data_IF_814330682144
#
_entry.id   IF_814330682144
#
_cell.length_a   1.000
_cell.length_b   1.000
_cell.length_c   1.000
_cell.angle_alpha   90.00
_cell.angle_beta   90.00
_cell.angle_gamma   90.00
#
_symmetry.space_group_name_H-M   'P 1'
#
loop_
_entity.id
_entity.type
_entity.pdbx_description
1 polymer ?
#
# COMPACT_ATOMS: atom_id res chain seq x y z
N UNK A 1 5.74 13.97 6.09
CA UNK A 1 6.73 12.97 7.45
C UNK A 1 7.88 13.69 7.05
N UNK A 2 8.94 14.20 8.72
CA UNK A 2 10.09 14.84 8.47
C UNK A 2 10.95 13.69 8.72
N UNK A 3 11.76 13.19 8.08
CA UNK A 3 12.75 12.40 8.43
C UNK A 3 14.15 12.94 9.74
N UNK A 4 14.11 12.69 10.49
CA UNK A 4 14.75 12.72 11.62
C UNK A 4 16.34 11.48 11.78
N UNK A 5 17.36 12.03 11.09
CA UNK A 5 18.71 11.25 11.49
C UNK A 5 20.32 12.23 11.39
N UNK A 6 20.86 11.72 12.46
CA UNK A 6 22.05 12.33 12.88
C UNK A 6 23.59 11.34 12.70
N UNK A 7 23.05 10.12 12.19
CA UNK A 7 24.03 9.45 11.87
C UNK A 7 23.42 7.88 10.69
N UNK A 8 24.91 7.52 9.85
CA UNK A 8 24.37 6.37 8.75
C UNK A 8 23.18 5.52 9.15
N UNK A 9 23.30 5.13 11.15
CA UNK A 9 22.80 4.31 11.62
C UNK A 9 21.17 4.00 11.38
N UNK A 10 21.26 5.58 11.75
CA UNK A 10 19.57 6.18 11.78
C UNK A 10 19.24 6.66 10.86
N UNK A 11 19.73 6.95 9.35
CA UNK A 11 19.38 6.61 7.93
C UNK A 11 19.28 5.14 7.71
N UNK A 12 19.71 4.38 8.09
CA UNK A 12 19.58 2.96 7.29
C UNK A 12 18.61 2.77 7.84
N UNK A 13 18.21 2.82 9.82
CA UNK A 13 16.97 2.25 10.48
C UNK A 13 15.48 2.93 10.01
N UNK A 14 15.73 4.22 9.36
CA UNK A 14 14.69 4.87 8.46
C UNK A 14 14.64 4.19 7.32
N UNK A 15 15.28 3.53 6.12
CA UNK A 15 15.20 3.38 5.36
C UNK A 15 14.43 1.89 5.49
N UNK A 16 14.60 0.93 6.47
CA UNK A 16 14.24 -0.28 7.23
C UNK A 16 12.94 -0.02 7.34
N UNK A 17 12.21 0.93 8.18
CA UNK A 17 11.46 1.04 8.63
C UNK A 17 10.61 1.23 7.54
N UNK A 18 10.73 2.48 6.64
CA UNK A 18 10.12 2.31 5.24
C UNK A 18 9.94 1.05 4.37
N UNK A 19 11.16 -0.24 4.73
CA UNK A 19 10.70 -1.13 3.58
C UNK A 19 9.40 -1.99 4.44
N UNK A 20 9.76 -2.13 5.62
CA UNK A 20 9.14 -2.93 6.74
C UNK A 20 7.68 -2.21 6.63
N UNK A 21 7.56 -0.99 6.86
CA UNK A 21 5.79 -0.61 6.58
C UNK A 21 5.29 -0.55 4.78
N UNK A 22 6.07 -0.31 4.28
CA UNK A 22 5.44 -0.40 2.41
C UNK A 22 5.89 -1.21 2.14
N UNK A 23 7.07 -1.91 1.33
CA UNK A 23 7.96 -2.52 0.16
C UNK A 23 7.72 -3.63 0.51
N UNK A 24 7.71 -4.58 1.76
CA UNK A 24 7.26 -5.66 1.73
C UNK A 24 6.16 -6.11 1.77
N UNK A 25 5.22 -5.42 2.65
CA UNK A 25 3.79 -5.93 2.18
C UNK A 25 3.27 -5.53 0.57
N UNK A 26 3.82 -4.42 0.00
CA UNK A 26 3.96 -4.20 -1.79
C UNK A 26 4.02 -5.75 -2.34
N UNK A 27 5.17 -5.58 -2.25
CA UNK A 27 5.40 -7.47 -2.91
C UNK A 27 4.81 -8.24 -2.31
N UNK A 28 4.38 -8.70 -1.46
CA UNK A 28 3.41 -9.86 -0.53
C UNK A 28 2.28 -9.80 -1.40
N UNK A 29 1.67 -8.48 -1.66
CA UNK A 29 0.06 -7.85 -2.07
C UNK A 29 0.33 -8.45 -3.74
N UNK A 30 1.59 -7.77 -4.50
CA UNK A 30 1.64 -8.34 -5.73
C UNK A 30 2.22 -9.71 -6.38
N UNK A 31 2.53 -10.71 -5.15
CA UNK A 31 2.56 -11.77 -5.69
C UNK A 31 1.11 -12.47 -5.00
N UNK A 32 0.58 -12.41 -4.55
CA UNK A 32 -0.74 -12.56 -4.53
C UNK A 32 -1.53 -12.34 -5.53
N UNK A 33 -1.33 -10.78 -6.32
CA UNK A 33 -2.03 -10.66 -7.11
C UNK A 33 -2.00 -11.17 -8.67
N UNK A 34 -0.68 -11.75 -8.51
CA UNK A 34 -0.40 -12.88 -9.81
C UNK A 34 -1.00 -14.29 -9.43
N UNK A 35 -0.71 -14.58 -8.55
CA UNK A 35 -1.53 -15.66 -8.29
C UNK A 35 -3.12 -15.74 -8.40
N UNK A 36 -4.28 -15.11 -8.15
CA UNK A 36 -5.41 -15.21 -8.41
C UNK A 36 -5.89 -14.01 -9.45
N UNK A 37 -4.96 -13.93 -10.77
CA UNK A 37 -4.94 -13.13 -11.79
C UNK A 37 -4.85 -13.43 -12.75
N UNK A 38 -3.44 -14.37 -12.26
CA UNK A 38 -2.66 -14.67 -13.89
C UNK A 38 -2.21 -13.38 -14.90
N UNK A 39 -2.23 -12.55 -14.53
CA UNK A 39 -2.15 -11.21 -15.04
C UNK A 39 -0.98 -10.49 -14.74
N UNK A 40 0.08 -9.89 -15.54
CA UNK A 40 1.46 -9.59 -15.89
C UNK A 40 1.18 -8.27 -14.91
N UNK A 41 2.13 -8.15 -13.54
CA UNK A 41 1.97 -7.60 -12.86
C UNK A 41 3.18 -6.21 -13.00
N UNK A 42 3.82 -5.81 -14.48
CA UNK A 42 4.65 -5.04 -15.09
C UNK A 42 4.89 -3.45 -14.04
N UNK A 43 2.95 -3.04 -14.03
CA UNK A 43 2.90 -1.99 -13.56
C UNK A 43 3.40 -1.19 -12.59
N UNK A 44 3.31 -2.27 -11.41
CA UNK A 44 3.90 -2.54 -10.16
C UNK A 44 5.24 -2.71 -10.01
N UNK A 45 6.03 -3.47 -10.93
CA UNK A 45 7.45 -4.08 -11.19
C UNK A 45 7.63 -2.31 -11.08
N UNK A 46 7.47 -1.33 -12.65
CA UNK A 46 7.65 -0.30 -12.38
C UNK A 46 7.39 0.74 -11.28
N UNK A 47 6.55 0.69 -10.80
CA UNK A 47 5.98 1.87 -9.54
C UNK A 47 7.54 1.09 -8.52
N UNK A 48 7.92 0.28 -8.46
CA UNK A 48 8.53 -0.57 -7.62
C UNK A 48 10.58 0.37 -8.01
N UNK A 49 10.62 -0.24 -9.11
CA UNK A 49 11.98 0.54 -10.34
C UNK A 49 11.94 2.20 -9.42
N UNK A 50 10.88 2.94 -9.91
CA UNK A 50 10.99 4.19 -9.41
C UNK A 50 10.92 4.87 -8.34
N UNK A 51 10.21 4.12 -7.21
CA UNK A 51 10.35 4.18 -5.91
C UNK A 51 11.72 3.85 -5.54
N UNK A 52 12.79 2.91 -5.63
CA UNK A 52 13.86 2.49 -6.10
C UNK A 52 14.94 3.48 -6.19
N UNK A 53 14.74 4.07 -7.89
CA UNK A 53 15.51 5.16 -8.06
C UNK A 53 15.39 6.70 -6.99
N UNK A 54 14.65 6.48 -6.35
CA UNK A 54 14.78 8.20 -5.40
C UNK A 54 16.09 7.52 -3.89
N UNK A 55 15.91 6.09 -4.17
CA UNK A 55 16.47 5.69 -2.36
C UNK A 55 18.07 5.27 -3.40
N UNK A 56 18.39 5.04 -4.41
CA UNK A 56 19.64 5.26 -5.02
C UNK A 56 20.40 6.36 -4.79
N UNK A 57 19.46 7.56 -5.25
CA UNK A 57 20.46 8.83 -5.15
C UNK A 57 20.17 9.33 -3.55
N UNK A 58 19.91 8.59 -2.32
CA UNK A 58 19.83 9.00 -1.15
C UNK A 58 20.99 8.34 -0.86
N UNK A 59 22.19 7.14 -1.65
CA UNK A 59 23.42 6.37 -1.66
C UNK A 59 24.36 6.81 -2.04
N UNK A 60 23.89 8.21 -3.21
CA UNK A 60 25.06 8.93 -4.02
C UNK A 60 25.72 9.78 -3.00
N UNK A 61 24.96 10.30 -1.51
CA UNK A 61 25.26 11.70 -1.16
C UNK A 61 26.73 11.23 -0.17
N UNK A 62 27.66 11.56 -0.27
CA UNK A 62 29.01 10.63 0.43
C UNK A 62 28.93 11.74 1.55
N UNK A 63 28.81 12.94 2.16
CA UNK A 63 28.64 13.57 3.11
C UNK A 63 26.70 13.82 3.81
N UNK A 64 26.69 12.86 4.42
CA UNK A 64 25.18 12.85 5.20
C UNK A 64 24.96 14.02 6.55
N UNK A 65 26.30 14.62 6.77
CA UNK A 65 25.90 16.11 7.76
C UNK A 65 25.93 16.98 7.47
N UNK A 66 26.30 17.46 6.35
CA UNK A 66 26.34 18.18 5.52
C UNK A 66 24.55 18.84 5.56
N UNK A 67 24.11 20.33 5.69
CA UNK A 67 22.74 20.29 5.95
C UNK A 67 22.36 20.81 4.43
N UNK A 68 22.75 21.33 3.17
CA UNK A 68 21.70 20.84 2.04
C UNK A 68 22.17 19.56 1.45
N UNK A 69 23.19 18.16 2.07
CA UNK A 69 22.64 17.36 1.48
C UNK A 69 21.81 16.28 2.67
N UNK A 70 21.60 16.79 4.25
CA UNK A 70 20.32 16.30 4.53
C UNK A 70 19.05 17.02 4.15
N UNK A 71 19.03 18.00 3.75
CA UNK A 71 17.44 18.13 2.66
C UNK A 71 17.16 17.45 1.63
N UNK A 72 18.31 17.12 0.97
CA UNK A 72 18.61 16.34 -0.38
C UNK A 72 18.20 14.99 -0.16
N UNK A 73 18.56 14.56 0.36
CA UNK A 73 18.19 12.81 1.05
C UNK A 73 17.10 12.99 2.02
N UNK A 74 16.72 13.92 3.03
CA UNK A 74 14.91 14.00 3.39
C UNK A 74 13.97 13.44 1.87
N UNK A 75 14.19 15.07 1.22
CA UNK A 75 13.33 15.24 -0.28
C UNK A 75 13.73 13.78 -1.00
N UNK A 76 14.62 12.83 -0.89
CA UNK A 76 14.24 11.82 -1.92
C UNK A 76 13.91 10.21 -1.09
N UNK A 77 13.98 10.40 0.42
CA UNK A 77 13.33 9.56 1.18
C UNK A 77 11.54 9.65 1.12
N UNK A 78 11.50 11.43 1.40
CA UNK A 78 9.79 11.59 1.24
C UNK A 78 9.32 10.68 -0.26
N UNK A 79 10.31 10.90 -0.88
CA UNK A 79 9.61 10.23 -2.64
C UNK A 79 9.85 9.04 -2.49
N UNK A 80 10.77 8.12 -1.73
CA UNK A 80 10.91 6.86 -1.85
C UNK A 80 9.49 6.43 -1.27
N UNK A 81 9.13 7.30 0.25
CA UNK A 81 7.90 5.88 0.77
C UNK A 81 6.96 6.56 -0.06
N UNK A 82 6.90 7.89 -0.79
CA UNK A 82 5.19 8.33 -1.01
C UNK A 82 4.71 7.29 -2.24
N UNK A 83 6.00 6.67 -3.26
CA UNK A 83 6.14 5.91 -3.74
C UNK A 83 5.12 4.73 -3.51
N UNK A 84 6.28 4.18 -2.82
CA UNK A 84 5.83 2.97 -1.99
C UNK A 84 4.58 2.60 -0.95
N UNK A 85 3.82 3.76 -0.42
CA UNK A 85 2.69 4.02 0.32
C UNK A 85 1.60 4.29 -0.82
N UNK A 86 1.78 4.47 -1.92
CA UNK A 86 0.75 5.06 -3.03
C UNK A 86 0.85 3.64 -3.48
N UNK A 87 1.63 2.61 -3.88
CA UNK A 87 1.77 1.12 -4.89
C UNK A 87 1.05 0.47 -3.64
N UNK A 88 1.09 -0.06 -2.25
CA UNK A 88 0.84 -0.62 -1.19
C UNK A 88 -0.72 -0.23 -1.62
N UNK A 89 -1.01 0.98 -1.34
CA UNK A 89 -3.02 1.17 -1.19
C UNK A 89 -2.98 0.69 -3.13
N UNK A 90 -2.41 1.36 -4.14
CA UNK A 90 -2.91 0.86 -4.96
C UNK A 90 -3.04 -0.51 -5.33
N UNK A 91 -2.66 -1.73 -5.06
CA UNK A 91 -2.10 -3.15 -4.49
C UNK A 91 -3.61 -3.45 -4.18
N UNK A 92 -4.01 -2.90 -2.61
CA UNK A 92 -5.01 -3.72 -1.91
C UNK A 92 -6.47 -3.29 -2.66
N UNK A 93 -6.63 -1.74 -3.22
CA UNK A 93 -7.45 -1.21 -4.43
C UNK A 93 -8.00 -2.58 -5.39
N UNK A 94 -6.63 -3.15 -6.07
CA UNK A 94 -6.81 -4.24 -6.83
C UNK A 94 -7.47 -5.49 -6.26
N UNK A 95 -7.12 -6.05 -5.35
CA UNK A 95 -7.55 -6.83 -4.76
C UNK A 95 -8.61 -7.04 -4.04
N UNK A 96 -9.46 -6.05 -3.37
CA UNK A 96 -10.62 -5.52 -3.20
C UNK A 96 -11.55 -5.77 -4.70
N UNK A 97 -10.80 -5.06 -5.81
CA UNK A 97 -11.91 -4.99 -6.68
C UNK A 97 -12.04 -6.26 -7.50
N UNK A 98 -10.91 -7.04 -7.44
CA UNK A 98 -11.11 -8.63 -7.65
C UNK A 98 -11.80 -9.74 -7.12
N UNK A 99 -11.62 -9.83 -5.81
CA UNK A 99 -12.36 -10.08 -4.73
C UNK A 99 -13.93 -9.87 -5.18
N UNK A 100 -14.36 -8.59 -4.96
CA UNK A 100 -15.34 -7.88 -5.03
C UNK A 100 -16.22 -8.69 -6.41
N UNK A 101 -15.61 -8.66 -7.88
CA UNK A 101 -15.91 -8.92 -8.76
C UNK A 101 -16.38 -10.54 -8.51
N UNK A 102 -15.68 -11.10 -7.89
CA UNK A 102 -16.31 -12.91 -7.71
C UNK A 102 -17.14 -13.13 -7.18
N UNK A 103 -17.41 -12.05 -6.12
CA UNK A 103 -18.01 -12.17 -5.12
C UNK A 103 -19.61 -12.25 -5.90
N UNK A 104 -19.56 -11.06 -6.64
CA UNK A 104 -20.81 -10.61 -7.44
C UNK A 104 -21.00 -11.53 -8.55
N UNK A 105 -20.11 -12.02 -8.77
CA UNK A 105 -20.87 -13.40 -9.85
C UNK A 105 -21.62 -14.54 -8.85
N UNK A 106 -21.38 -14.32 -7.57
CA UNK A 106 -22.08 -15.71 -7.24
C UNK A 106 -23.03 -15.60 -6.03
N UNK A 107 -23.31 -14.22 -6.12
CA UNK A 107 -24.53 -13.90 -4.92
C UNK A 107 -25.61 -13.48 -5.93
N UNK A 108 -27.28 -14.42 -4.98
CA UNK A 108 -28.37 -14.11 -6.08
C UNK A 108 -28.56 -12.71 -5.80
N UNK A 109 -29.47 -12.22 -6.74
CA UNK A 109 -29.11 -10.34 -7.09
C UNK A 109 -30.24 -10.14 -6.36
N UNK A 110 -31.20 -10.46 -5.41
CA UNK A 110 -31.64 -9.77 -4.07
C UNK A 110 -30.55 -9.41 -3.18
N UNK A 111 -29.92 -9.77 -3.07
CA UNK A 111 -29.03 -9.50 -1.87
C UNK A 111 -28.14 -8.89 -2.64
N UNK A 112 -27.36 -8.92 -3.41
CA UNK A 112 -26.37 -8.03 -3.84
C UNK A 112 -26.26 -6.38 -3.53
N UNK A 113 -27.13 -5.97 -3.66
CA UNK A 113 -27.64 -4.84 -3.49
C UNK A 113 -27.26 -4.02 -1.80
N UNK A 114 -27.42 -4.84 -1.39
CA UNK A 114 -26.95 -4.17 0.43
C UNK A 114 -26.01 -4.48 0.10
N UNK A 115 -24.95 -5.65 -0.04
CA UNK A 115 -23.77 -6.14 0.18
C UNK A 115 -23.03 -5.27 -0.54
N UNK A 116 -23.21 -4.52 -1.46
CA UNK A 116 -22.31 -3.64 -2.76
C UNK A 116 -22.40 -2.44 -1.54
N UNK A 117 -23.34 -1.75 -1.41
CA UNK A 117 -23.70 -0.92 -0.20
C UNK A 117 -22.71 -0.74 1.11
N UNK A 118 -22.74 -1.82 1.48
CA UNK A 118 -21.70 -2.41 2.78
C UNK A 118 -20.60 -1.69 2.70
N UNK A 119 -19.96 -2.86 1.33
CA UNK A 119 -18.43 -2.94 1.01
C UNK A 119 -18.28 -1.14 0.11
N UNK A 120 -19.24 -0.93 -0.67
CA UNK A 120 -18.53 0.58 -0.89
C UNK A 120 -18.71 1.77 0.33
N UNK A 121 -19.75 1.62 1.47
CA UNK A 121 -19.47 2.27 2.40
C UNK A 121 -17.95 2.30 3.32
N UNK A 122 -17.73 0.91 3.66
CA UNK A 122 -16.25 0.72 4.16
C UNK A 122 -14.58 1.27 3.97
N UNK A 123 -15.01 1.12 2.23
CA UNK A 123 -14.16 1.89 0.83
C UNK A 123 -14.04 3.05 1.22
N UNK A 124 -15.52 3.97 1.06
CA UNK A 124 -15.49 5.72 1.36
C UNK A 124 -15.18 5.76 2.81
N UNK A 125 -15.42 5.49 3.78
CA UNK A 125 -14.62 5.46 5.06
C UNK A 125 -13.23 6.27 4.94
N UNK A 126 -12.56 4.66 4.16
CA UNK A 126 -11.01 4.81 4.12
C UNK A 126 -10.43 5.97 3.30
N UNK A 127 -11.37 6.21 2.36
CA UNK A 127 -10.98 7.61 1.40
C UNK A 127 -11.75 8.85 2.38
N UNK A 128 -12.48 9.03 3.11
CA UNK A 128 -12.92 10.10 3.83
C UNK A 128 -12.17 10.49 5.35
N UNK A 129 -11.23 9.27 5.73
CA UNK A 129 -10.28 9.55 6.80
C UNK A 129 -9.50 10.77 6.61
N UNK A 130 -10.49 11.51 7.48
CA UNK A 130 -9.81 12.62 7.78
C UNK A 130 -8.41 12.60 8.15
N UNK A 131 -7.95 13.94 8.36
CA UNK A 131 -6.99 14.26 9.03
C UNK A 131 -6.11 14.39 10.51
N UNK A 132 -5.66 13.26 10.24
CA UNK A 132 -5.21 12.31 11.46
C UNK A 132 -5.18 10.96 11.71
N UNK A 133 -5.73 9.96 10.55
CA UNK A 133 -5.49 9.15 10.87
C UNK A 133 -3.92 8.51 10.04
N UNK A 134 -3.56 7.75 11.02
CA UNK A 134 -2.08 6.98 10.89
C UNK A 134 -2.21 6.01 9.41
N UNK A 135 -1.28 5.79 9.10
CA UNK A 135 -0.90 4.94 7.54
C UNK A 135 -1.47 3.06 8.26
N UNK A 136 -1.11 2.87 9.20
CA UNK A 136 -1.35 1.78 9.87
C UNK A 136 -2.71 1.66 10.21
N UNK A 137 -3.29 2.66 10.61
CA UNK A 137 -5.10 2.58 10.32
C UNK A 137 -5.72 2.42 9.13
N UNK A 138 -4.89 2.99 7.88
CA UNK A 138 -5.63 2.49 6.52
C UNK A 138 -4.92 1.46 6.36
N UNK A 139 -4.18 0.94 6.70
CA UNK A 139 -3.81 -0.40 5.86
C UNK A 139 -4.51 -1.61 6.56
N UNK A 140 -4.93 -1.61 8.23
CA UNK A 140 -5.66 -2.14 8.48
C UNK A 140 -7.22 -1.78 8.28
N UNK A 141 -7.20 -1.06 7.71
CA UNK A 141 -8.99 -0.61 6.89
C UNK A 141 -9.08 -1.37 5.66
N UNK A 142 -8.12 -1.51 4.88
CA UNK A 142 -8.13 -2.14 3.68
C UNK A 142 -8.18 -3.70 4.25
N UNK A 143 -7.31 -3.98 5.01
CA UNK A 143 -7.63 -5.88 5.17
C UNK A 143 -8.75 -6.02 5.56
N UNK A 144 -9.59 -4.97 6.98
CA UNK A 144 -10.66 -5.54 7.12
C UNK A 144 -11.75 -5.55 6.32
N UNK A 145 -11.57 -4.88 5.09
CA UNK A 145 -12.55 -5.12 4.01
C UNK A 145 -11.84 -6.08 3.04
N UNK A 146 -10.89 -6.78 2.99
CA UNK A 146 -11.01 -7.95 2.72
C UNK A 146 -11.30 -9.19 3.06
N UNK A 147 -11.51 -9.03 4.92
CA UNK A 147 -11.72 -10.09 5.04
C UNK A 147 -13.37 -9.93 5.21
N UNK A 148 -13.84 -8.94 5.66
CA UNK A 148 -15.28 -8.74 5.33
C UNK A 148 -15.92 -9.80 3.85
N UNK A 149 -15.34 -9.43 2.55
CA UNK A 149 -15.95 -9.76 1.84
C UNK A 149 -15.34 -11.19 1.85
N UNK A 150 -14.04 -11.63 2.06
CA UNK A 150 -13.99 -13.35 2.42
C UNK A 150 -15.30 -13.99 3.69
N UNK A 151 -15.49 -13.51 4.27
CA UNK A 151 -16.56 -13.42 5.61
C UNK A 151 -17.99 -13.69 4.44
N UNK A 152 -18.34 -12.45 3.43
CA UNK A 152 -19.29 -12.74 2.57
C UNK A 152 -19.42 -13.68 2.00
N UNK A 153 -18.23 -14.20 1.42
CA UNK A 153 -18.37 -15.45 -0.03
C UNK A 153 -18.68 -16.71 0.94
N UNK A 154 -17.92 -16.75 2.16
CA UNK A 154 -18.16 -17.84 2.68
C UNK A 154 -19.41 -18.29 3.67
N UNK A 155 -20.10 -17.15 3.64
CA UNK A 155 -21.79 -17.29 3.97
C UNK A 155 -22.43 -17.58 2.88
N UNK A 156 -21.91 -16.83 1.70
CA UNK A 156 -23.31 -17.55 0.27
C UNK A 156 -22.48 -18.58 -0.18
N UNK A 157 -21.59 -19.21 -0.75
CA UNK A 157 -20.53 -19.53 -1.84
C UNK A 157 -20.86 -21.18 -0.83
N UNK A 158 -20.43 -21.24 0.37
CA UNK A 158 -20.62 -22.53 1.77
C UNK A 158 -22.09 -22.79 2.09
#
# INVERSE_FOLDING_TARGET
>A
MRFEYTTHQDLHNLIRQINEQFYKPSCENIVYLEEITNENTIAYIISLRDAYSHLVKVFEVSDIAAHDNKIKIGRQLERYSSHLERLLFDTYQKIISIKSNELWAQIPDKKIIAIKTQIALEIKKLRIVADGTTIDQKIEGYKKIIDLIEDIFKKFVW
#
